data_IF_451605970733
#
_entry.id   IF_451605970733
#
_cell.length_a   1.000
_cell.length_b   1.000
_cell.length_c   1.000
_cell.angle_alpha   90.00
_cell.angle_beta   90.00
_cell.angle_gamma   90.00
#
_symmetry.space_group_name_H-M   'P 1'
#
loop_
_entity.id
_entity.type
_entity.pdbx_description
1 polymer ?
#
# COMPACT_ATOMS: atom_id res chain seq x y z
N UNK A 1 -32.22 -5.01 26.32
CA UNK A 1 -31.64 -3.46 25.03
C UNK A 1 -31.72 -4.95 24.02
N UNK A 2 -32.66 -4.44 22.81
CA UNK A 2 -32.30 -5.46 21.34
C UNK A 2 -30.80 -5.35 21.01
N UNK A 3 -30.45 -6.95 20.62
CA UNK A 3 -29.67 -6.39 19.78
C UNK A 3 -29.80 -5.95 18.26
N UNK A 4 -29.50 -4.45 17.89
CA UNK A 4 -29.97 -4.26 16.51
C UNK A 4 -29.75 -5.27 15.59
N UNK A 5 -30.67 -5.74 14.85
CA UNK A 5 -29.78 -6.27 13.46
C UNK A 5 -29.37 -5.42 12.57
N UNK A 6 -28.38 -4.65 12.98
CA UNK A 6 -27.33 -4.77 11.46
C UNK A 6 -27.16 -5.33 10.65
N UNK A 7 -28.07 -4.79 9.45
CA UNK A 7 -28.25 -5.97 8.17
C UNK A 7 -27.02 -6.43 7.58
N UNK A 8 -26.49 -7.39 7.90
CA UNK A 8 -25.40 -8.50 7.25
C UNK A 8 -25.08 -7.85 5.94
N UNK A 9 -23.89 -7.74 5.66
CA UNK A 9 -23.54 -6.47 4.79
C UNK A 9 -23.86 -7.53 3.24
N UNK A 10 -24.64 -7.82 2.63
CA UNK A 10 -24.68 -8.76 2.07
C UNK A 10 -25.12 -8.15 1.00
N UNK A 11 -25.55 -6.97 0.78
CA UNK A 11 -26.22 -5.92 -0.14
C UNK A 11 -24.95 -4.67 -0.84
N UNK A 12 -23.97 -4.77 -0.18
CA UNK A 12 -22.67 -4.62 -0.54
C UNK A 12 -22.23 -5.26 -1.67
N UNK A 13 -20.94 -3.93 -2.70
CA UNK A 13 -20.60 -4.30 -3.84
C UNK A 13 -19.13 -4.70 -3.20
N UNK A 14 -18.97 -5.78 -3.42
CA UNK A 14 -17.45 -6.32 -3.13
C UNK A 14 -16.55 -6.48 -4.54
N UNK A 15 -15.19 -6.70 -4.48
CA UNK A 15 -13.92 -6.23 -5.57
C UNK A 15 -13.75 -8.03 -5.56
N UNK A 16 -13.82 -8.59 -6.50
CA UNK A 16 -13.74 -9.98 -6.44
C UNK A 16 -12.83 -10.46 -8.01
N UNK A 17 -11.64 -10.93 -7.73
CA UNK A 17 -10.21 -11.08 -8.61
C UNK A 17 -10.49 -12.41 -9.46
N UNK A 18 -10.76 -12.91 -10.48
CA UNK A 18 -10.53 -14.07 -11.04
C UNK A 18 -9.08 -14.74 -11.30
N UNK A 19 -8.65 -15.68 -10.24
CA UNK A 19 -7.19 -16.12 -9.92
C UNK A 19 -6.88 -17.02 -11.58
N UNK A 20 -7.76 -17.68 -12.24
CA UNK A 20 -7.84 -18.11 -13.56
C UNK A 20 -7.67 -17.64 -14.62
N UNK A 21 -7.65 -15.82 -14.38
CA UNK A 21 -7.16 -15.16 -15.48
C UNK A 21 -5.88 -14.33 -15.13
N UNK A 22 -5.24 -13.66 -16.63
CA UNK A 22 -4.08 -13.23 -16.23
C UNK A 22 -4.82 -11.64 -16.95
N UNK A 23 -4.37 -10.57 -16.72
CA UNK A 23 -4.48 -9.55 -17.45
C UNK A 23 -3.36 -8.54 -16.94
N UNK A 24 -2.79 -8.14 -17.60
CA UNK A 24 -1.42 -6.84 -17.79
C UNK A 24 -0.79 -7.70 -15.62
N UNK A 25 -0.30 -8.64 -16.02
CA UNK A 25 0.13 -9.42 -14.44
C UNK A 25 -0.54 -9.47 -13.75
N UNK A 26 -1.62 -9.15 -13.77
CA UNK A 26 -2.52 -9.29 -12.60
C UNK A 26 -4.18 -10.24 -12.99
N UNK A 27 -4.59 -10.42 -11.55
CA UNK A 27 -6.01 -11.07 -11.64
C UNK A 27 -6.80 -10.14 -11.87
N UNK A 28 -7.31 -9.66 -12.93
CA UNK A 28 -8.81 -8.95 -12.88
C UNK A 28 -9.89 -8.95 -12.04
N UNK A 29 -10.55 -7.76 -11.54
CA UNK A 29 -11.38 -7.61 -11.00
C UNK A 29 -12.58 -7.05 -11.13
N UNK A 30 -13.89 -7.95 -11.15
CA UNK A 30 -14.78 -7.74 -11.13
C UNK A 30 -15.58 -7.30 -9.80
N UNK A 31 -16.90 -6.90 -9.65
CA UNK A 31 -17.70 -6.02 -8.71
C UNK A 31 -19.19 -7.18 -8.85
N UNK A 32 -19.66 -7.35 -7.46
CA UNK A 32 -20.47 -7.93 -7.51
C UNK A 32 -20.54 -8.17 -5.98
N UNK A 33 -22.49 -8.78 -5.67
CA UNK A 33 -22.85 -8.37 -4.65
C UNK A 33 -22.40 -9.29 -3.64
N UNK A 34 -21.55 -9.29 -2.09
CA UNK A 34 -21.19 -9.31 -1.32
C UNK A 34 -22.12 -11.12 -1.22
N UNK A 35 -23.47 -11.43 -1.09
CA UNK A 35 -24.18 -12.30 -0.95
C UNK A 35 -23.76 -13.30 -2.60
N UNK A 36 -23.54 -12.77 -3.18
CA UNK A 36 -23.37 -13.11 -4.31
C UNK A 36 -22.42 -14.45 -4.19
N UNK A 37 -21.05 -13.33 -4.11
CA UNK A 37 -19.93 -14.02 -3.53
C UNK A 37 -20.06 -15.46 -2.86
N UNK A 38 -20.82 -14.77 -1.23
CA UNK A 38 -20.80 -15.68 -0.47
C UNK A 38 -21.67 -17.39 -1.14
N UNK A 39 -22.85 -17.12 -1.90
CA UNK A 39 -23.35 -18.50 -2.54
C UNK A 39 -22.58 -19.10 -3.54
N UNK A 40 -21.74 -18.21 -4.16
CA UNK A 40 -20.48 -18.95 -5.76
C UNK A 40 -19.69 -19.71 -4.60
N UNK A 41 -19.18 -19.37 -3.21
CA UNK A 41 -17.99 -19.79 -2.77
C UNK A 41 -18.64 -21.32 -1.87
N UNK A 42 -19.76 -20.56 -1.41
CA UNK A 42 -20.72 -21.95 -0.76
C UNK A 42 -20.61 -23.30 -1.98
N UNK A 43 -21.23 -22.82 -2.99
CA UNK A 43 -21.32 -22.77 -4.16
C UNK A 43 -19.98 -24.12 -4.74
N UNK A 44 -18.66 -24.06 -4.34
CA UNK A 44 -17.55 -24.07 -5.24
C UNK A 44 -16.95 -24.74 -4.25
N UNK A 45 -17.23 -24.99 -3.25
CA UNK A 45 -16.80 -25.82 -2.00
C UNK A 45 -17.47 -27.54 -2.24
N UNK A 46 -19.11 -27.11 -2.12
CA UNK A 46 -20.18 -28.14 -2.55
C UNK A 46 -19.67 -29.06 -3.89
N UNK A 47 -19.11 -28.15 -4.78
CA UNK A 47 -18.51 -28.87 -6.37
C UNK A 47 -16.90 -28.99 -6.34
N UNK A 48 -16.66 -29.46 -5.10
CA UNK A 48 -15.49 -29.83 -4.66
C UNK A 48 -13.97 -28.81 -5.41
N UNK A 49 -14.60 -28.01 -5.08
CA UNK A 49 -13.10 -26.87 -5.60
C UNK A 49 -13.34 -26.59 -6.97
N UNK A 50 -14.48 -26.62 -7.69
CA UNK A 50 -14.52 -26.49 -9.07
C UNK A 50 -15.43 -25.45 -9.17
N UNK A 51 -15.79 -24.21 -10.48
CA UNK A 51 -16.56 -24.10 -10.79
C UNK A 51 -16.24 -23.41 -12.35
N UNK A 52 -17.33 -23.04 -13.08
CA UNK A 52 -17.29 -22.75 -14.53
C UNK A 52 -16.79 -21.48 -14.58
N UNK A 53 -16.93 -20.65 -13.31
CA UNK A 53 -16.27 -18.92 -13.14
C UNK A 53 -15.28 -19.18 -12.93
N UNK A 54 -14.45 -19.97 -12.42
CA UNK A 54 -13.01 -20.27 -11.94
C UNK A 54 -12.74 -19.91 -10.72
N UNK A 55 -11.87 -19.96 -10.05
CA UNK A 55 -11.56 -19.42 -8.34
C UNK A 55 -11.40 -18.04 -7.76
N UNK A 56 -12.46 -17.74 -7.71
CA UNK A 56 -12.65 -16.30 -7.33
C UNK A 56 -12.58 -15.71 -6.07
N UNK A 57 -11.70 -14.63 -5.38
CA UNK A 57 -11.04 -14.20 -4.93
C UNK A 57 -11.30 -12.94 -4.20
N UNK A 58 -11.94 -12.47 -3.16
CA UNK A 58 -12.52 -11.18 -2.58
C UNK A 58 -10.64 -10.76 -2.14
N UNK A 59 -11.05 -9.79 -2.74
CA UNK A 59 -9.26 -8.88 -2.20
C UNK A 59 -9.63 -7.38 -2.69
N UNK A 60 -8.98 -6.69 -1.87
CA UNK A 60 -9.01 -5.09 -1.46
C UNK A 60 -10.50 -4.88 -1.32
N UNK A 61 -11.14 -5.09 -0.38
CA UNK A 61 -11.99 -4.68 0.04
C UNK A 61 -12.37 -4.09 1.46
N UNK A 62 -12.23 -2.54 1.12
CA UNK A 62 -12.38 -1.53 2.10
C UNK A 62 -13.43 -1.73 3.19
N UNK A 63 -13.65 -2.88 4.02
CA UNK A 63 -14.57 -2.92 5.32
C UNK A 63 -14.88 -1.69 6.40
N UNK A 64 -13.76 -1.16 6.62
CA UNK A 64 -13.84 0.15 7.64
C UNK A 64 -13.99 1.31 6.75
N UNK A 65 -14.81 0.93 5.47
CA UNK A 65 -15.53 2.64 5.08
C UNK A 65 -17.12 2.22 5.14
N UNK A 66 -17.31 0.66 4.76
CA UNK A 66 -18.56 0.20 4.35
C UNK A 66 -19.79 0.17 5.43
N UNK A 67 -18.38 -0.15 6.93
CA UNK A 67 -18.95 0.12 8.22
C UNK A 67 -18.33 0.54 9.49
N UNK A 68 -18.37 0.91 10.48
CA UNK A 68 -17.85 1.60 11.37
C UNK A 68 -16.72 0.67 11.93
N UNK A 69 -15.55 0.97 11.34
CA UNK A 69 -14.67 0.04 11.84
C UNK A 69 -14.33 0.08 13.29
N UNK A 70 -14.97 1.08 14.25
CA UNK A 70 -14.81 0.86 15.08
C UNK A 70 -15.15 -0.46 15.96
N UNK A 71 -14.16 -1.10 16.24
CA UNK A 71 -14.61 -2.63 17.10
C UNK A 71 -13.82 -3.32 16.50
N UNK A 72 -13.80 -3.36 15.34
CA UNK A 72 -13.69 -4.95 14.51
C UNK A 72 -12.17 -5.43 14.96
N UNK A 73 -10.77 -4.56 15.22
CA UNK A 73 -10.27 -5.25 15.90
C UNK A 73 -9.18 -3.94 16.42
N UNK A 74 -8.31 -4.38 17.60
CA UNK A 74 -7.19 -3.46 17.83
C UNK A 74 -6.10 -3.34 17.33
N UNK A 75 -5.32 -2.34 17.22
CA UNK A 75 -4.02 -2.16 16.08
C UNK A 75 -2.75 -2.59 17.24
N UNK A 76 -1.92 -3.58 17.07
CA UNK A 76 -0.82 -3.32 17.89
C UNK A 76 -0.16 -2.55 17.69
N UNK A 77 0.50 -2.00 19.14
CA UNK A 77 1.36 -0.62 18.56
C UNK A 77 2.29 -0.27 17.88
N UNK A 78 2.93 -1.82 17.70
CA UNK A 78 3.98 -1.36 16.46
C UNK A 78 3.65 -1.26 15.14
N UNK A 79 2.23 -1.28 14.96
CA UNK A 79 1.49 -0.81 13.80
C UNK A 79 1.41 0.83 13.86
N UNK A 80 1.15 1.24 14.99
CA UNK A 80 0.39 2.11 15.24
C UNK A 80 0.81 3.90 14.21
N UNK A 81 2.15 4.00 14.33
CA UNK A 81 2.90 5.17 12.84
C UNK A 81 2.36 4.65 11.85
N UNK A 82 0.88 4.75 11.37
CA UNK A 82 0.66 4.80 9.95
C UNK A 82 0.29 5.62 9.15
N UNK A 83 0.89 6.77 8.85
CA UNK A 83 0.34 8.37 8.01
C UNK A 83 -0.36 7.91 7.07
N UNK A 84 -0.31 6.57 6.39
CA UNK A 84 -1.10 6.45 5.01
C UNK A 84 -2.32 6.19 5.93
N UNK A 85 -2.89 5.59 6.47
CA UNK A 85 -4.19 6.03 7.11
C UNK A 85 -4.46 7.32 7.98
N UNK A 86 -3.74 7.52 8.67
CA UNK A 86 -3.77 8.65 9.15
C UNK A 86 -4.25 9.92 8.00
N UNK A 87 -3.53 10.09 6.80
CA UNK A 87 -3.65 11.23 5.98
C UNK A 87 -5.47 10.07 5.65
N UNK A 88 -5.93 9.13 5.29
CA UNK A 88 -7.02 8.75 4.35
C UNK A 88 -8.57 9.39 5.40
N UNK A 89 -7.95 9.24 6.68
CA UNK A 89 -8.94 8.70 7.82
C UNK A 89 -9.19 11.00 8.19
N UNK A 90 -8.10 11.64 7.78
CA UNK A 90 -8.23 12.97 7.69
C UNK A 90 -9.18 13.50 6.90
N UNK A 91 -9.19 12.99 5.53
CA UNK A 91 -9.46 13.19 4.41
C UNK A 91 -11.13 12.60 4.16
N UNK A 92 -11.44 11.77 5.09
CA UNK A 92 -12.62 10.72 4.96
C UNK A 92 -13.19 9.86 3.34
N UNK A 93 -12.01 9.85 2.58
CA UNK A 93 -12.06 9.93 1.25
C UNK A 93 -12.05 8.08 0.72
N UNK A 94 -10.67 7.56 1.73
CA UNK A 94 -10.50 6.49 1.45
C UNK A 94 -9.82 5.38 3.09
N UNK A 95 -9.18 4.27 2.06
CA UNK A 95 -7.91 3.84 3.36
C UNK A 95 -7.25 2.46 3.27
N UNK A 96 -6.13 2.57 3.35
CA UNK A 96 -5.30 1.09 3.20
C UNK A 96 -5.75 -0.29 4.26
N UNK A 97 -6.98 -0.63 4.46
CA UNK A 97 -7.51 -1.66 5.32
C UNK A 97 -8.31 -2.46 4.84
N UNK A 98 -7.62 -3.54 4.57
CA UNK A 98 -8.08 -4.45 3.27
C UNK A 98 -8.73 -6.12 4.32
N UNK A 99 -10.13 -6.25 3.85
CA UNK A 99 -10.25 -7.50 3.96
C UNK A 99 -10.09 -8.46 2.13
N UNK A 100 -9.36 -9.51 3.21
CA UNK A 100 -9.02 -10.59 1.57
C UNK A 100 -9.60 -12.12 2.30
N UNK A 101 -10.33 -12.60 1.30
CA UNK A 101 -11.42 -13.64 1.89
C UNK A 101 -11.72 -14.79 -0.07
N UNK A 102 -11.17 -15.72 0.42
CA UNK A 102 -11.90 -16.37 -0.86
C UNK A 102 -11.22 -18.33 -0.25
N UNK A 103 -11.69 -19.02 -1.53
CA UNK A 103 -11.39 -20.53 -1.35
C UNK A 103 -10.02 -21.09 -1.35
N UNK A 104 -9.77 -22.18 -1.12
CA UNK A 104 -8.48 -22.81 -1.49
C UNK A 104 -7.92 -22.81 -2.83
N UNK A 105 -7.02 -22.68 -2.65
CA UNK A 105 -6.14 -22.51 -4.26
C UNK A 105 -6.78 -21.17 -4.58
N UNK A 106 -7.04 -20.06 -4.07
CA UNK A 106 -6.77 -18.57 -4.78
C UNK A 106 -5.50 -18.19 -3.93
N UNK A 107 -5.26 -16.97 -4.96
CA UNK A 107 -3.52 -16.36 -4.76
C UNK A 107 -3.47 -15.28 -5.40
N UNK A 108 -2.41 -14.50 -4.65
CA UNK A 108 -1.69 -13.14 -5.11
C UNK A 108 -0.87 -13.52 -5.92
N UNK A 109 -0.52 -12.85 -7.59
CA UNK A 109 0.25 -12.70 -8.35
C UNK A 109 1.85 -12.42 -7.86
N UNK A 110 2.75 -12.57 -8.01
CA UNK A 110 3.93 -11.67 -7.48
C UNK A 110 3.97 -9.94 -8.09
N UNK A 111 4.01 -9.49 -6.72
CA UNK A 111 4.10 -8.11 -6.77
C UNK A 111 5.18 -7.24 -5.09
N UNK A 112 5.23 -6.32 -5.32
CA UNK A 112 5.18 -5.33 -4.49
C UNK A 112 4.16 -4.38 -3.75
N UNK A 113 3.90 -4.00 -2.77
CA UNK A 113 3.07 -3.26 -2.11
C UNK A 113 3.22 -2.08 -2.65
N UNK A 114 1.58 -1.17 -2.91
CA UNK A 114 2.35 0.34 -3.60
C UNK A 114 3.11 1.04 -2.52
N UNK A 115 2.86 1.89 -3.16
CA UNK A 115 4.16 2.99 -2.58
C UNK A 115 5.44 2.44 -2.23
N UNK A 116 5.99 1.73 -2.42
CA UNK A 116 6.86 0.21 -1.24
C UNK A 116 6.57 0.16 -0.10
N UNK A 117 4.96 0.81 0.15
CA UNK A 117 4.41 0.44 1.95
C UNK A 117 4.97 -0.96 2.52
N UNK A 118 5.11 -0.54 3.95
CA UNK A 118 4.98 -1.61 4.88
C UNK A 118 3.77 -2.41 4.73
N UNK A 119 3.74 -3.68 5.15
CA UNK A 119 2.06 -4.43 5.33
C UNK A 119 2.29 -5.26 6.04
N UNK A 120 1.14 -5.48 6.94
CA UNK A 120 1.15 -7.14 7.62
C UNK A 120 -0.26 -7.67 7.16
N UNK A 121 -0.40 -8.88 7.32
CA UNK A 121 -1.68 -9.51 7.36
C UNK A 121 -1.88 -10.50 8.28
N UNK A 122 -3.33 -10.40 8.92
CA UNK A 122 -3.73 -11.35 9.96
C UNK A 122 -4.22 -12.27 9.48
N UNK A 123 -4.30 -13.45 9.53
CA UNK A 123 -4.59 -14.61 8.84
C UNK A 123 -5.79 -15.36 10.41
N UNK A 124 -7.44 -14.99 9.64
CA UNK A 124 -8.49 -15.64 10.64
C UNK A 124 -8.34 -16.86 10.70
N UNK A 125 -8.59 -17.54 9.98
CA UNK A 125 -8.40 -18.60 9.38
C UNK A 125 -8.08 -19.18 7.97
N UNK A 126 -7.88 -20.26 7.86
CA UNK A 126 -7.06 -21.03 6.58
C UNK A 126 -5.83 -21.40 7.00
N UNK A 127 -4.49 -21.05 5.60
CA UNK A 127 -4.03 -21.09 5.81
C UNK A 127 -2.75 -20.45 4.01
N UNK A 128 -1.99 -20.18 4.90
CA UNK A 128 -1.42 -19.20 3.62
C UNK A 128 0.03 -19.56 3.39
N UNK A 129 0.47 -19.43 1.85
CA UNK A 129 1.88 -19.67 1.62
C UNK A 129 2.13 -18.34 1.12
N UNK A 130 3.61 -17.84 1.73
CA UNK A 130 3.86 -16.89 1.15
C UNK A 130 5.55 -16.79 0.44
N UNK A 131 6.35 -16.46 -0.51
CA UNK A 131 7.16 -16.48 -1.47
C UNK A 131 7.13 -14.98 -1.45
N UNK A 132 8.86 -14.96 -0.51
CA UNK A 132 9.42 -13.40 -0.48
C UNK A 132 10.76 -13.14 -0.85
N UNK A 133 11.06 -12.07 -2.06
CA UNK A 133 12.17 -12.12 -2.21
C UNK A 133 12.58 -10.27 -1.71
N UNK A 134 13.66 -10.51 -1.39
CA UNK A 134 14.27 -8.69 -0.64
C UNK A 134 14.75 -8.21 -1.60
N UNK A 135 14.25 -6.59 -1.43
CA UNK A 135 14.22 -5.24 -2.59
C UNK A 135 15.56 -5.49 -3.39
N UNK A 136 15.70 -5.92 -4.57
CA UNK A 136 16.61 -5.56 -5.33
C UNK A 136 17.18 -7.40 -6.20
N UNK A 137 16.72 -8.24 -5.55
CA UNK A 137 16.32 -9.57 -5.56
C UNK A 137 15.20 -10.02 -7.15
N UNK A 138 14.29 -8.96 -7.23
CA UNK A 138 13.10 -8.79 -8.50
C UNK A 138 13.99 -8.55 -9.29
N UNK A 139 14.96 -8.21 -9.71
CA UNK A 139 15.92 -7.63 -10.89
C UNK A 139 16.34 -8.96 -11.73
N UNK A 140 16.87 -10.52 -10.78
CA UNK A 140 17.35 -11.64 -11.18
C UNK A 140 15.68 -12.00 -11.34
N UNK A 141 14.59 -11.72 -11.53
CA UNK A 141 13.57 -12.22 -11.96
C UNK A 141 12.67 -11.81 -13.29
N UNK A 142 13.21 -11.00 -13.72
CA UNK A 142 12.83 -9.69 -14.91
C UNK A 142 12.73 -10.89 -16.60
N UNK A 143 11.73 -10.67 -17.01
CA UNK A 143 11.99 -11.35 -18.16
C UNK A 143 12.95 -10.58 -19.29
N UNK A 144 13.05 -11.34 -20.30
CA UNK A 144 13.96 -10.35 -21.76
C UNK A 144 13.22 -9.02 -22.20
N UNK A 145 12.06 -8.74 -22.07
CA UNK A 145 11.57 -7.23 -21.65
C UNK A 145 11.61 -6.25 -20.90
N UNK A 146 11.98 -6.59 -19.34
CA UNK A 146 12.13 -5.81 -18.61
C UNK A 146 10.99 -6.50 -17.15
N UNK A 147 9.88 -7.22 -18.06
CA UNK A 147 8.78 -7.79 -17.33
C UNK A 147 9.26 -7.80 -15.56
N UNK A 148 8.38 -7.87 -15.09
CA UNK A 148 8.79 -8.68 -13.94
C UNK A 148 7.68 -10.26 -13.87
N UNK A 149 7.81 -11.22 -13.84
CA UNK A 149 6.72 -12.47 -13.45
C UNK A 149 5.43 -12.81 -13.06
N UNK A 150 4.83 -12.90 -13.41
CA UNK A 150 3.48 -13.01 -12.78
C UNK A 150 3.18 -14.39 -11.78
N UNK A 151 4.05 -15.53 -11.71
CA UNK A 151 3.68 -16.67 -10.78
C UNK A 151 5.20 -17.26 -10.43
N UNK A 152 5.84 -16.42 -9.88
CA UNK A 152 7.77 -16.98 -9.20
C UNK A 152 7.59 -18.39 -9.11
N UNK A 153 6.16 -19.51 -8.94
CA UNK A 153 6.31 -20.82 -8.81
C UNK A 153 6.12 -21.43 -10.54
N UNK A 154 5.72 -20.44 -11.91
CA UNK A 154 5.64 -21.13 -13.10
C UNK A 154 6.63 -22.20 -13.57
N UNK A 155 6.48 -23.13 -14.56
CA UNK A 155 7.48 -23.99 -14.90
C UNK A 155 8.31 -23.19 -15.99
N UNK A 156 7.96 -22.07 -16.50
CA UNK A 156 8.71 -21.25 -17.65
C UNK A 156 9.42 -20.54 -16.68
N UNK A 157 9.43 -20.15 -15.47
CA UNK A 157 10.96 -19.52 -14.94
C UNK A 157 12.49 -20.33 -15.30
N UNK A 158 12.10 -21.62 -15.44
CA UNK A 158 13.17 -22.40 -16.06
C UNK A 158 13.33 -22.23 -17.20
N UNK A 159 13.02 -20.99 -18.44
CA UNK A 159 13.68 -21.00 -20.03
C UNK A 159 14.28 -20.10 -19.41
N UNK A 160 15.80 -20.40 -19.90
CA UNK A 160 16.98 -19.37 -19.88
C UNK A 160 17.06 -18.36 -20.85
N UNK A 161 15.79 -18.53 -22.17
CA UNK A 161 15.50 -17.50 -23.15
C UNK A 161 14.75 -16.84 -22.61
N UNK A 162 13.76 -16.64 -21.58
CA UNK A 162 12.76 -15.78 -21.36
C UNK A 162 12.92 -15.18 -20.14
N UNK A 163 14.14 -15.69 -19.39
CA UNK A 163 14.35 -15.26 -17.99
C UNK A 163 16.49 -15.44 -18.00
N UNK A 164 16.84 -14.60 -18.75
CA UNK A 164 18.05 -14.59 -19.06
C UNK A 164 19.09 -14.60 -18.02
N UNK A 165 18.74 -13.89 -16.62
CA UNK A 165 19.82 -13.83 -15.06
C UNK A 165 19.19 -14.76 -14.23
N UNK A 166 17.91 -15.51 -14.19
CA UNK A 166 17.40 -16.02 -13.43
C UNK A 166 18.61 -17.40 -12.88
N UNK A 167 19.32 -17.54 -12.92
CA UNK A 167 20.28 -18.37 -12.46
C UNK A 167 20.99 -17.86 -11.26
N UNK A 168 21.29 -16.61 -11.44
CA UNK A 168 21.91 -15.49 -10.49
C UNK A 168 20.41 -15.27 -9.40
N UNK A 169 19.22 -15.64 -9.43
CA UNK A 169 18.29 -15.30 -8.13
C UNK A 169 18.28 -16.05 -6.78
N UNK A 170 18.17 -16.17 -5.86
CA UNK A 170 18.31 -16.48 -4.73
C UNK A 170 17.54 -17.34 -4.56
N UNK A 171 16.72 -18.88 -4.20
CA UNK A 171 15.61 -19.13 -4.09
C UNK A 171 14.85 -18.12 -2.98
N UNK A 172 13.46 -17.88 -3.16
CA UNK A 172 12.48 -16.95 -2.19
C UNK A 172 12.46 -17.72 -0.88
N UNK A 173 12.39 -16.57 0.09
CA UNK A 173 11.76 -17.33 1.41
C UNK A 173 10.33 -17.70 1.44
N UNK A 174 10.51 -18.83 1.96
CA UNK A 174 9.11 -19.36 2.10
C UNK A 174 8.46 -19.35 3.58
N UNK A 175 7.33 -18.68 3.68
CA UNK A 175 6.70 -19.01 5.25
C UNK A 175 5.67 -19.75 5.01
N UNK A 176 5.05 -20.42 5.44
CA UNK A 176 3.81 -20.60 5.84
C UNK A 176 2.92 -20.14 7.23
N UNK A 177 2.09 -19.26 6.96
CA UNK A 177 1.14 -18.59 7.90
C UNK A 177 -0.23 -19.64 8.37
N UNK A 178 -0.51 -19.53 9.47
CA UNK A 178 -1.60 -20.59 10.07
C UNK A 178 -2.70 -19.53 10.33
N UNK A 179 -3.73 -19.97 11.16
CA UNK A 179 -4.99 -19.33 11.32
C UNK A 179 -4.56 -18.65 13.30
N UNK A 180 -4.34 -17.18 13.20
CA UNK A 180 -4.37 -16.67 13.92
C UNK A 180 -2.60 -15.65 14.03
N UNK A 181 -2.28 -16.41 13.49
CA UNK A 181 -0.83 -15.48 12.54
C UNK A 181 -0.66 -14.50 11.78
N UNK A 182 0.34 -13.41 12.13
CA UNK A 182 0.68 -12.42 11.62
C UNK A 182 1.84 -12.41 10.78
N UNK A 183 1.76 -12.10 9.77
CA UNK A 183 2.70 -12.02 8.84
C UNK A 183 3.27 -10.45 8.79
N UNK A 184 3.95 -9.80 8.82
CA UNK A 184 4.92 -8.60 8.49
C UNK A 184 5.46 -8.38 6.93
N UNK A 185 5.66 -7.65 5.99
CA UNK A 185 5.52 -7.33 5.02
C UNK A 185 6.91 -6.02 5.03
N UNK A 186 8.57 -6.26 4.92
CA UNK A 186 8.96 -4.96 5.00
C UNK A 186 8.69 -3.95 3.59
N UNK A 187 9.37 -2.70 4.19
CA UNK A 187 9.44 -1.73 2.47
C UNK A 187 9.51 -2.38 1.22
N UNK A 188 9.20 -2.56 -0.11
CA UNK A 188 9.67 -2.59 -0.97
C UNK A 188 9.94 -4.30 -1.25
N UNK A 189 9.79 -5.46 -0.46
CA UNK A 189 9.65 -7.01 -0.51
C UNK A 189 8.67 -7.33 -1.71
N UNK A 190 9.50 -8.07 -2.57
CA UNK A 190 8.10 -8.54 -3.54
C UNK A 190 8.09 -9.80 -2.99
N UNK A 191 6.67 -10.28 -3.44
CA UNK A 191 5.70 -11.43 -2.62
C UNK A 191 4.76 -11.89 -3.65
N UNK A 192 4.46 -13.22 -3.31
CA UNK A 192 3.42 -13.91 -4.27
C UNK A 192 3.15 -14.31 -3.14
N UNK A 193 1.24 -15.10 -2.80
CA UNK A 193 1.00 -15.37 -1.47
C UNK A 193 -0.24 -16.61 -2.62
N UNK A 194 -0.29 -17.74 -1.33
CA UNK A 194 -1.40 -19.22 -2.06
C UNK A 194 -1.79 -19.29 -0.48
N UNK A 195 -3.54 -19.07 -1.11
CA UNK A 195 -4.25 -19.87 0.22
C UNK A 195 -4.17 -21.02 0.39
N UNK A 196 -3.76 -22.03 0.89
CA UNK A 196 -3.61 -23.34 0.46
C UNK A 196 -4.89 -24.28 0.95
N UNK A 197 -5.81 -23.66 1.86
CA UNK A 197 -6.96 -23.49 3.05
C UNK A 197 -8.25 -22.59 2.54
N UNK A 198 -9.19 -22.29 2.51
CA UNK A 198 -10.40 -21.59 2.96
C UNK A 198 -10.05 -20.71 3.88
N UNK A 199 -9.51 -19.15 3.26
CA UNK A 199 -9.08 -18.54 4.16
C UNK A 199 -9.76 -16.87 4.25
N UNK A 200 -9.38 -16.14 5.58
CA UNK A 200 -10.33 -14.89 5.67
C UNK A 200 -8.80 -14.49 5.96
N UNK A 201 -8.53 -13.20 5.56
CA UNK A 201 -7.31 -12.23 6.60
C UNK A 201 -7.54 -10.54 6.40
N UNK A 202 -6.73 -9.82 7.18
CA UNK A 202 -7.12 -8.72 7.50
C UNK A 202 -5.76 -8.38 7.24
N UNK A 203 -5.72 -7.11 5.99
CA UNK A 203 -4.32 -6.68 6.01
C UNK A 203 -4.37 -5.49 5.87
N UNK A 204 -3.36 -4.61 6.06
CA UNK A 204 -3.41 -2.88 6.02
C UNK A 204 -1.93 -2.88 5.43
N UNK A 205 -1.87 -1.55 4.64
CA UNK A 205 -0.48 -1.02 4.21
C UNK A 205 -0.48 0.35 4.99
N UNK A 206 1.09 0.77 5.39
CA UNK A 206 1.21 1.97 5.62
C UNK A 206 2.68 2.10 5.41
N UNK A 207 2.66 3.69 5.44
CA UNK A 207 4.01 4.59 4.97
C UNK A 207 4.58 5.10 6.72
N UNK A 208 5.75 5.20 6.91
CA UNK A 208 6.04 6.42 8.35
C UNK A 208 7.41 6.73 8.25
N UNK A 209 8.34 7.50 8.61
CA UNK A 209 9.61 8.05 9.00
C UNK A 209 10.39 7.12 8.46
N UNK A 210 9.97 5.95 8.55
CA UNK A 210 11.16 4.94 8.36
C UNK A 210 11.17 4.53 6.71
N UNK A 211 10.04 4.87 5.99
CA UNK A 211 9.98 4.39 4.76
C UNK A 211 9.27 5.71 3.74
N UNK A 212 9.12 6.65 4.34
CA UNK A 212 8.63 7.90 3.63
C UNK A 212 9.54 7.93 2.23
N UNK A 213 11.25 7.93 2.30
CA UNK A 213 12.23 8.18 1.28
C UNK A 213 11.96 7.09 0.24
N UNK A 214 11.97 5.62 0.36
CA UNK A 214 11.23 4.99 -0.24
C UNK A 214 10.13 5.08 -1.31
N UNK A 215 9.02 5.62 -0.86
CA UNK A 215 7.56 6.32 -1.08
C UNK A 215 8.05 7.35 -1.82
N UNK A 216 8.81 7.95 -1.73
CA UNK A 216 9.45 9.06 -2.49
C UNK A 216 10.21 8.72 -3.73
N UNK A 217 10.71 7.89 -3.75
CA UNK A 217 11.86 7.32 -4.45
C UNK A 217 10.71 6.66 -5.78
N UNK A 218 10.05 5.80 -5.47
CA UNK A 218 9.29 5.19 -6.55
C UNK A 218 8.20 6.43 -7.01
N UNK A 219 7.85 7.04 -6.57
CA UNK A 219 7.10 8.35 -6.84
C UNK A 219 7.62 8.96 -8.11
N UNK A 220 8.83 8.88 -7.68
CA UNK A 220 10.07 9.62 -9.21
C UNK A 220 10.51 8.62 -10.04
N UNK A 221 10.36 7.54 -9.75
CA UNK A 221 10.39 6.66 -10.47
C UNK A 221 9.27 5.98 -11.69
N UNK A 222 8.02 6.06 -10.89
CA UNK A 222 7.00 6.00 -11.93
C UNK A 222 6.51 6.88 -12.41
N UNK A 223 6.86 8.67 -12.35
CA UNK A 223 6.75 9.77 -12.85
C UNK A 223 7.78 9.63 -14.17
N UNK A 224 9.03 9.01 -14.20
CA UNK A 224 10.30 8.75 -14.95
C UNK A 224 9.55 7.81 -15.87
N UNK A 225 9.23 6.89 -15.54
CA UNK A 225 8.15 5.71 -16.76
C UNK A 225 7.39 6.25 -17.29
N UNK A 226 5.92 6.78 -16.97
CA UNK A 226 5.80 7.81 -17.91
C UNK A 226 5.43 8.64 -18.70
N UNK A 227 7.13 9.39 -18.18
CA UNK A 227 7.69 10.40 -19.23
C UNK A 227 8.31 9.29 -20.42
N UNK A 228 9.09 8.42 -20.46
CA UNK A 228 9.27 7.80 -20.98
C UNK A 228 8.11 6.70 -21.90
N UNK A 229 7.16 6.88 -21.52
CA UNK A 229 5.95 5.64 -22.23
C UNK A 229 5.58 6.47 -22.88
N UNK A 230 5.27 7.60 -22.62
CA UNK A 230 4.49 9.14 -23.67
C UNK A 230 5.40 9.82 -24.32
N UNK A 231 6.89 9.47 -24.12
CA UNK A 231 8.11 10.99 -24.62
C UNK A 231 7.77 11.11 -26.42
N UNK A 232 7.19 10.58 -27.04
CA UNK A 232 7.34 11.22 -28.45
C UNK A 232 6.14 12.17 -28.59
N UNK A 233 5.26 12.21 -27.53
CA UNK A 233 4.15 13.31 -28.30
C UNK A 233 4.99 14.48 -27.08
N UNK A 234 5.80 14.54 -26.53
CA UNK A 234 6.63 15.46 -25.75
C UNK A 234 6.52 16.56 -26.61
N UNK A 235 6.76 17.02 -27.86
CA UNK A 235 6.97 18.87 -28.21
C UNK A 235 5.75 18.65 -29.00
N UNK A 236 5.00 17.85 -29.27
CA UNK A 236 3.49 18.12 -29.42
C UNK A 236 2.21 18.35 -28.46
N UNK A 237 2.08 17.93 -27.52
CA UNK A 237 1.52 17.60 -26.17
C UNK A 237 1.42 19.29 -25.71
N UNK A 238 0.35 19.76 -25.79
CA UNK A 238 0.63 21.37 -24.81
C UNK A 238 0.65 20.48 -23.44
N UNK A 239 0.78 20.92 -22.53
CA UNK A 239 1.41 20.56 -20.24
C UNK A 239 1.50 19.30 -20.92
N UNK A 240 2.80 18.99 -21.10
CA UNK A 240 2.88 16.95 -21.31
C UNK A 240 3.51 16.86 -20.21
N UNK A 241 3.98 18.07 -19.43
CA UNK A 241 4.32 17.28 -18.07
C UNK A 241 2.81 16.95 -17.12
N UNK A 242 2.16 18.19 -17.55
CA UNK A 242 1.20 17.76 -16.47
C UNK A 242 0.02 16.39 -17.00
N UNK A 243 0.34 16.29 -17.97
CA UNK A 243 -0.25 15.02 -18.84
C UNK A 243 0.43 13.89 -17.91
N UNK A 244 1.44 13.89 -17.71
CA UNK A 244 2.15 12.57 -17.01
C UNK A 244 1.76 12.71 -15.63
N UNK A 245 1.24 13.81 -15.10
CA UNK A 245 1.42 13.29 -13.53
C UNK A 245 -0.37 13.36 -13.47
N UNK A 246 -0.70 12.93 -14.26
CA UNK A 246 -2.23 12.96 -14.52
C UNK A 246 -1.96 11.00 -14.71
N UNK A 247 -1.34 10.71 -15.51
CA UNK A 247 -1.09 9.20 -15.73
C UNK A 247 -0.70 8.72 -14.86
N UNK A 248 0.12 9.09 -14.09
CA UNK A 248 1.03 8.79 -12.77
C UNK A 248 0.06 8.60 -12.32
N UNK A 249 -1.05 9.54 -11.69
CA UNK A 249 -2.17 9.36 -10.90
C UNK A 249 -3.06 8.46 -10.90
N UNK A 250 -3.20 7.71 -12.55
CA UNK A 250 -3.62 6.63 -12.86
C UNK A 250 -3.05 5.58 -12.08
N UNK A 251 -2.08 5.32 -12.39
CA UNK A 251 -1.30 4.10 -12.75
C UNK A 251 -0.28 4.14 -10.90
N UNK A 252 -0.40 5.12 -9.90
CA UNK A 252 0.46 4.81 -8.96
C UNK A 252 -0.48 5.48 -7.85
N UNK A 253 -1.54 5.95 -7.88
CA UNK A 253 -2.92 6.06 -7.26
C UNK A 253 -2.40 7.70 -6.88
N UNK A 254 -1.42 8.38 -6.52
CA UNK A 254 -1.17 9.85 -6.60
C UNK A 254 -0.20 10.54 -7.60
N UNK A 255 -0.60 11.53 -7.49
CA UNK A 255 0.48 12.42 -7.97
C UNK A 255 1.49 13.44 -7.09
N UNK A 256 2.53 13.91 -7.74
CA UNK A 256 3.42 14.66 -6.71
C UNK A 256 2.51 16.22 -5.81
N UNK A 257 1.16 16.38 -6.26
CA UNK A 257 0.93 17.22 -5.48
C UNK A 257 -0.18 16.61 -4.52
N UNK A 258 -0.76 15.43 -4.53
CA UNK A 258 -1.08 14.72 -3.59
C UNK A 258 -0.10 14.22 -2.88
N UNK A 259 1.07 13.63 -2.97
CA UNK A 259 2.14 13.75 -2.50
C UNK A 259 2.74 14.81 -0.82
N UNK A 260 2.69 15.94 -1.78
CA UNK A 260 2.66 17.12 -1.16
C UNK A 260 2.16 17.00 -0.16
N UNK A 261 0.55 16.65 -0.13
CA UNK A 261 -1.11 17.44 0.76
C UNK A 261 -0.46 16.29 1.77
N UNK A 262 -0.05 15.36 1.41
CA UNK A 262 0.10 13.88 2.07
C UNK A 262 1.34 14.41 3.11
N UNK A 263 2.42 14.82 2.59
CA UNK A 263 3.32 15.00 3.74
C UNK A 263 2.74 16.56 4.78
N UNK A 264 2.01 17.26 3.83
CA UNK A 264 1.05 18.85 5.05
C UNK A 264 0.78 18.18 5.50
N UNK A 265 0.02 17.56 5.60
CA UNK A 265 -1.53 17.01 6.52
C UNK A 265 0.02 16.05 8.00
N UNK A 266 0.77 15.14 7.70
CA UNK A 266 1.50 14.51 8.43
C UNK A 266 2.19 15.80 9.72
N UNK A 267 2.88 16.37 8.39
CA UNK A 267 3.37 17.65 9.28
C UNK A 267 2.93 18.55 10.19
N UNK A 268 1.24 18.99 9.90
CA UNK A 268 0.92 19.75 10.58
C UNK A 268 0.27 18.76 11.98
N UNK A 269 -0.07 17.69 11.67
CA UNK A 269 -0.31 16.47 13.00
C UNK A 269 0.92 16.62 13.89
N UNK A 270 2.16 16.53 13.13
CA UNK A 270 3.42 16.08 14.11
C UNK A 270 3.39 17.97 14.83
N UNK A 271 3.53 18.58 14.33
CA UNK A 271 3.83 19.95 14.88
C UNK A 271 2.85 20.27 16.08
N UNK A 272 1.57 20.07 16.08
CA UNK A 272 0.54 20.11 16.79
C UNK A 272 1.35 19.42 17.80
N UNK A 273 1.51 18.00 17.82
CA UNK A 273 1.95 17.39 19.07
C UNK A 273 3.25 17.63 20.31
N UNK A 274 4.16 18.49 19.07
CA UNK A 274 5.62 19.13 19.40
C UNK A 274 4.77 20.67 20.84
N UNK A 275 3.73 21.18 19.76
CA UNK A 275 3.56 22.17 20.58
C UNK A 275 3.03 22.31 22.18
N UNK A 276 2.62 20.90 21.94
CA UNK A 276 1.92 20.48 23.30
C UNK A 276 2.88 19.58 24.60
N UNK A 277 4.04 19.46 23.78
CA UNK A 277 5.27 19.10 24.77
C UNK A 277 5.68 20.62 25.22
N UNK A 278 4.96 20.91 26.49
CA UNK A 278 5.75 22.21 27.43
C UNK A 278 6.63 21.38 28.34
N UNK A 279 7.43 22.35 28.89
CA UNK A 279 8.55 21.64 29.92
C UNK A 279 7.93 21.77 30.93
N UNK A 280 7.93 20.06 31.12
CA UNK A 280 7.40 19.58 32.48
C UNK A 280 6.17 18.26 32.98
N UNK A 281 5.34 18.38 31.85
CA UNK A 281 4.34 17.59 32.31
C UNK A 281 4.59 16.51 30.40
N UNK A 282 4.72 15.12 30.56
CA UNK A 282 4.80 14.29 29.90
C UNK A 282 3.10 13.76 30.56
N UNK A 283 2.66 13.89 29.93
CA UNK A 283 1.10 13.00 30.11
C UNK A 283 1.38 12.73 28.57
N UNK A 284 0.52 11.21 28.14
CA UNK A 284 0.45 10.64 27.46
C UNK A 284 -0.67 10.91 26.65
N UNK A 285 -0.73 11.88 25.69
CA UNK A 285 -1.83 12.40 24.68
C UNK A 285 -2.80 10.88 24.54
N UNK A 286 -3.89 10.58 24.84
CA UNK A 286 -4.79 9.93 24.60
C UNK A 286 -4.96 9.54 23.27
N UNK A 287 -5.06 8.69 22.40
CA UNK A 287 -5.12 8.94 20.85
C UNK A 287 -4.18 8.59 19.70
N UNK A 288 -2.81 9.22 19.91
CA UNK A 288 -1.86 8.97 19.55
C UNK A 288 -0.87 8.04 19.14
N UNK A 289 -0.49 7.49 20.13
CA UNK A 289 0.16 5.84 20.72
C UNK A 289 1.66 6.69 20.35
N UNK A 290 1.74 8.25 19.55
CA UNK A 290 3.22 8.07 19.53
C UNK A 290 4.23 9.18 20.60
N UNK A 291 5.45 8.37 21.43
CA UNK A 291 6.21 9.18 22.10
C UNK A 291 6.83 10.69 21.54
N UNK A 292 7.36 11.56 22.25
CA UNK A 292 8.08 12.76 21.87
C UNK A 292 8.96 12.39 21.21
N UNK A 293 9.79 11.53 21.30
CA UNK A 293 10.85 11.24 20.57
C UNK A 293 10.57 10.88 19.06
N UNK A 294 9.54 9.68 19.04
CA UNK A 294 8.46 9.09 17.66
C UNK A 294 8.42 10.62 16.52
N UNK A 295 7.69 11.32 17.90
CA UNK A 295 7.15 12.91 16.65
C UNK A 295 8.32 13.73 16.47
N UNK A 296 9.44 14.01 17.40
CA UNK A 296 10.82 14.01 16.39
C UNK A 296 11.27 13.75 15.20
N UNK A 297 11.20 12.26 15.32
CA UNK A 297 11.90 11.44 14.52
C UNK A 297 10.81 12.00 13.01
N UNK A 298 9.76 11.81 13.48
CA UNK A 298 8.70 11.97 12.16
C UNK A 298 8.82 13.30 11.72
N UNK A 299 8.82 14.37 12.55
CA UNK A 299 9.43 15.42 11.58
C UNK A 299 10.79 15.72 11.14
N UNK A 300 11.62 15.61 11.37
CA UNK A 300 12.81 15.09 10.78
C UNK A 300 13.19 14.49 9.64
N UNK A 301 12.45 13.56 9.63
CA UNK A 301 12.01 12.50 8.53
C UNK A 301 11.36 13.09 7.44
N UNK A 302 10.40 13.82 7.74
CA UNK A 302 9.57 14.75 6.71
C UNK A 302 10.39 16.08 6.05
N UNK A 303 10.99 16.31 7.21
CA UNK A 303 11.93 17.72 6.80
C UNK A 303 13.05 17.16 5.57
N UNK A 304 13.63 16.01 5.73
CA UNK A 304 14.27 15.78 4.29
C UNK A 304 14.03 14.99 3.17
N UNK A 305 12.94 14.42 3.49
CA UNK A 305 12.12 14.00 2.32
C UNK A 305 11.50 15.33 1.59
N UNK A 306 10.75 16.21 2.14
CA UNK A 306 10.40 17.82 1.51
C UNK A 306 11.33 18.77 0.80
N UNK A 307 12.85 18.36 1.85
CA UNK A 307 14.08 19.28 1.20
C UNK A 307 14.52 18.10 0.13
N UNK A 308 14.06 17.24 -0.20
CA UNK A 308 14.37 16.50 -1.53
C UNK A 308 13.13 16.93 -3.10
N UNK A 309 12.20 17.08 -1.89
CA UNK A 309 10.88 17.56 -2.73
C UNK A 309 11.19 18.62 -3.49
N UNK A 310 11.42 20.21 -2.88
CA UNK A 310 10.93 21.36 -3.26
C UNK A 310 12.42 21.50 -4.01
N UNK A 311 13.95 20.83 -4.16
CA UNK A 311 14.82 21.02 -5.30
C UNK A 311 14.52 20.01 -6.51
N UNK A 312 13.06 18.97 -6.09
CA UNK A 312 13.08 18.34 -7.51
C UNK A 312 12.18 18.92 -8.97
N UNK A 313 13.05 19.06 -9.68
CA UNK A 313 12.77 19.86 -11.25
C UNK A 313 11.57 19.40 -11.62
N UNK A 314 10.65 18.43 -11.58
CA UNK A 314 9.40 17.70 -11.82
C UNK A 314 8.50 18.18 -10.77
N UNK A 315 8.90 18.31 -9.96
CA UNK A 315 8.38 19.20 -8.38
C UNK A 315 7.67 20.67 -8.90
N UNK A 316 9.01 21.18 -8.99
CA UNK A 316 8.74 22.38 -9.40
C UNK A 316 8.21 23.59 -10.40
N UNK A 317 7.48 22.03 -11.42
CA UNK A 317 6.24 22.13 -12.19
C UNK A 317 5.12 22.45 -11.81
N UNK A 318 5.02 22.00 -10.69
CA UNK A 318 3.45 21.51 -10.01
C UNK A 318 3.15 22.91 -9.55
N UNK A 319 1.87 23.26 -10.21
CA UNK A 319 1.24 24.62 -10.03
C UNK A 319 0.96 24.25 -8.08
N UNK A 320 2.01 25.31 -7.02
CA UNK A 320 1.50 25.23 -6.11
C UNK A 320 0.95 26.39 -5.33
N UNK A 321 0.35 26.82 -6.31
CA UNK A 321 -0.67 28.51 -5.96
C UNK A 321 -1.86 28.08 -5.26
N UNK A 322 -2.66 26.85 -5.21
CA UNK A 322 -3.60 26.83 -4.28
C UNK A 322 -3.17 25.70 -2.87
N UNK A 323 -1.84 25.81 -2.69
CA UNK A 323 -1.62 25.17 -1.69
C UNK A 323 -1.78 26.13 -0.55
N UNK A 324 -2.04 25.19 0.87
CA UNK A 324 -2.87 25.97 2.05
C UNK A 324 -1.23 26.42 2.77
N UNK A 325 -0.46 25.71 2.46
CA UNK A 325 0.83 26.34 2.70
C UNK A 325 2.03 25.98 2.00
N UNK A 326 3.37 26.80 1.54
CA UNK A 326 4.05 26.37 0.53
C UNK A 326 5.22 25.75 0.74
N UNK A 327 5.53 24.45 -0.01
CA UNK A 327 5.95 23.29 0.36
C UNK A 327 8.17 24.49 1.16
N UNK A 328 8.18 25.07 0.83
CA UNK A 328 9.38 25.85 1.13
C UNK A 328 9.09 26.41 2.49
N UNK A 329 8.26 27.32 2.54
CA UNK A 329 7.76 27.92 3.78
C UNK A 329 7.44 26.52 5.11
N UNK A 330 7.26 25.35 5.04
CA UNK A 330 6.95 24.37 5.31
C UNK A 330 8.06 23.44 6.21
N UNK A 331 9.14 23.52 4.94
CA UNK A 331 10.25 22.95 5.02
C UNK A 331 10.82 23.59 6.14
N UNK A 332 11.05 24.80 5.66
CA UNK A 332 11.36 26.13 6.96
C UNK A 332 11.11 25.75 8.09
N UNK A 333 10.17 25.55 8.31
CA UNK A 333 9.51 25.59 9.74
C UNK A 333 9.38 23.89 10.50
N UNK A 334 10.00 23.28 9.81
CA UNK A 334 9.99 22.15 10.31
C UNK A 334 11.45 21.61 10.70
N UNK A 335 12.60 22.28 10.02
CA UNK A 335 14.05 22.46 10.31
C UNK A 335 14.04 23.41 11.45
N UNK A 336 13.64 24.47 11.90
CA UNK A 336 13.82 25.28 13.05
C UNK A 336 13.15 24.32 13.86
N UNK A 337 12.20 23.70 14.08
CA UNK A 337 11.66 22.33 14.88
C UNK A 337 12.22 21.81 14.84
N UNK A 338 13.20 21.07 14.22
CA UNK A 338 14.14 19.99 14.59
C UNK A 338 15.62 20.92 15.04
N UNK A 339 15.91 21.68 14.56
CA UNK A 339 17.00 22.48 15.66
C UNK A 339 17.00 22.85 17.05
N UNK A 340 15.25 23.07 17.06
CA UNK A 340 14.93 23.75 18.34
C UNK A 340 14.93 22.14 19.41
N UNK A 341 14.78 21.22 18.73
CA UNK A 341 14.58 19.87 19.55
C UNK A 341 16.20 18.98 19.78
N UNK A 342 16.84 19.46 18.98
CA UNK A 342 18.39 18.91 18.83
C UNK A 342 19.20 19.65 19.90
N UNK A 343 18.54 20.62 20.25
CA UNK A 343 19.21 21.54 21.51
C UNK A 343 19.02 21.17 22.70
N UNK A 344 17.75 20.43 22.89
CA UNK A 344 17.10 19.74 24.15
C UNK A 344 17.73 18.51 24.60
#
# INVERSE_FOLDING_TARGET
MSVSDSPFPGDVVVPVANCGVQEYNSNPKEHMLFRDYISYWKEFIQGDYSSPQGCLYLKDWHLCRDSSAEGLFTLPVYFSSDWLNEYWDTLDVDDYRFIYMGPTGSWSPFHADIFRSFSWSVNICGRKKWFFFPPGQEEALRDCHGGLPYDVTAPSFLDSHLHPVHEHCSPPLEVMQEAGEMVFVPSGWHHQVHNLEDTISINHNWVNGCNLANMWHFLQQELCTVQKEISEWRNTMPDWHHHCQIIMRSCSGINFEEFYHFLEVIAKRRLLLVKDIGPGEVERIEGSGLGPQQTIFDIGRIAEVLASVVVNPDFQRVDTSMFSQRPEDLLQHLEEVVAATESL
#
